data_IF_406325379976
#
_entry.id   IF_406325379976
#
_cell.length_a   1.000
_cell.length_b   1.000
_cell.length_c   1.000
_cell.angle_alpha   90.00
_cell.angle_beta   90.00
_cell.angle_gamma   90.00
#
_symmetry.space_group_name_H-M   'P 1'
#
loop_
_entity.id
_entity.type
_entity.pdbx_description
1 polymer ?
#
# COMPACT_ATOMS: atom_id res chain seq x y z
N UNK A 1 3.76 5.14 -10.48
CA UNK A 1 2.81 5.26 -11.01
C UNK A 1 2.57 3.31 -11.43
N UNK A 2 1.99 2.76 -10.10
CA UNK A 2 1.43 1.29 -10.55
C UNK A 2 0.12 1.54 -11.05
N UNK A 3 -0.33 1.00 -11.95
CA UNK A 3 -1.61 -0.07 -12.53
C UNK A 3 -1.57 -0.93 -12.93
N UNK A 4 -2.70 -1.75 -13.00
CA UNK A 4 -3.23 -3.37 -13.81
C UNK A 4 -2.28 -3.03 -14.88
N UNK A 5 -1.39 -3.71 -15.27
CA UNK A 5 -1.48 -3.50 -17.06
C UNK A 5 -1.84 -4.85 -17.53
N UNK A 6 -3.31 -4.94 -18.14
CA UNK A 6 -3.73 -5.15 -18.92
C UNK A 6 -3.51 -4.08 -20.32
N UNK A 7 -2.72 -4.83 -21.04
CA UNK A 7 -1.94 -3.43 -22.24
C UNK A 7 -3.76 -2.84 -22.93
N UNK A 8 -4.23 -3.30 -22.86
CA UNK A 8 -5.67 -2.80 -23.53
C UNK A 8 -6.75 -3.62 -23.39
N UNK A 9 -8.03 -2.65 -23.69
CA UNK A 9 -9.35 -3.29 -23.70
C UNK A 9 -9.36 -4.84 -24.25
N UNK A 10 -8.52 -4.68 -25.97
CA UNK A 10 -8.80 -6.00 -26.14
C UNK A 10 -8.13 -6.84 -25.98
N UNK A 11 -6.97 -7.23 -24.86
CA UNK A 11 -6.74 -8.13 -24.01
C UNK A 11 -7.86 -8.65 -23.03
N UNK A 12 -8.61 -7.95 -22.58
CA UNK A 12 -9.77 -8.16 -21.77
C UNK A 12 -10.82 -8.69 -22.68
N UNK A 13 -10.67 -8.53 -24.36
CA UNK A 13 -12.10 -8.65 -24.73
C UNK A 13 -11.73 -10.20 -25.27
N UNK A 14 -10.24 -10.63 -25.24
CA UNK A 14 -9.85 -11.74 -25.89
C UNK A 14 -9.87 -12.90 -24.67
N UNK A 15 -10.37 -12.69 -23.78
CA UNK A 15 -10.24 -13.55 -22.60
C UNK A 15 -11.68 -13.80 -21.82
N UNK A 16 -12.84 -13.65 -23.03
CA UNK A 16 -13.97 -14.19 -23.01
C UNK A 16 -14.14 -15.07 -22.44
N UNK A 17 -13.51 -15.77 -22.66
CA UNK A 17 -14.06 -17.75 -22.05
C UNK A 17 -13.48 -17.76 -20.73
N UNK A 18 -13.07 -16.73 -20.38
CA UNK A 18 -12.78 -16.72 -18.59
C UNK A 18 -13.57 -16.82 -17.68
N UNK A 19 -14.26 -17.71 -16.69
CA UNK A 19 -15.15 -17.58 -15.89
C UNK A 19 -14.89 -17.08 -14.63
N UNK A 20 -13.66 -17.88 -14.52
CA UNK A 20 -12.83 -17.39 -12.61
C UNK A 20 -11.61 -16.85 -13.17
N UNK A 21 -12.05 -15.21 -12.18
CA UNK A 21 -10.19 -14.33 -11.60
C UNK A 21 -9.95 -14.03 -10.28
N UNK A 22 -8.79 -14.99 -10.48
CA UNK A 22 -8.70 -14.52 -8.77
C UNK A 22 -7.44 -13.41 -9.15
N UNK A 23 -7.74 -12.29 -8.02
CA UNK A 23 -6.66 -11.28 -7.89
C UNK A 23 -5.86 -11.62 -6.30
N UNK A 24 -4.37 -11.56 -6.62
CA UNK A 24 -3.82 -11.21 -5.20
C UNK A 24 -4.13 -9.58 -4.73
N UNK A 25 -4.27 -9.77 -3.58
CA UNK A 25 -3.83 -7.89 -2.79
C UNK A 25 -3.08 -7.16 -3.63
N UNK A 26 -1.53 -7.19 -2.12
CA UNK A 26 -0.51 -6.85 -1.96
C UNK A 26 -0.09 -6.71 -3.54
N UNK A 27 0.46 -5.36 -3.93
CA UNK A 27 1.25 -5.16 -5.17
C UNK A 27 0.89 -5.50 -6.71
N UNK A 28 -0.91 -5.84 -6.25
CA UNK A 28 -1.62 -6.73 -7.48
C UNK A 28 -2.80 -5.70 -7.75
N UNK A 29 -3.65 -5.28 -6.63
CA UNK A 29 -4.70 -4.66 -6.95
C UNK A 29 -4.29 -3.12 -5.90
N UNK A 30 -2.94 -3.20 -5.53
CA UNK A 30 -2.32 -2.26 -4.38
C UNK A 30 -1.20 -1.93 -4.94
N UNK A 31 -0.28 -1.00 -3.89
CA UNK A 31 0.47 -0.30 -4.29
C UNK A 31 1.74 -1.77 -3.60
N UNK A 32 2.54 -1.80 -4.22
CA UNK A 32 3.69 -3.11 -3.78
C UNK A 32 4.01 -2.46 -2.24
N UNK A 33 4.45 -1.45 -2.03
CA UNK A 33 4.32 -0.75 0.00
C UNK A 33 3.54 0.37 -0.02
N UNK A 34 2.96 0.51 1.62
CA UNK A 34 2.44 0.93 2.26
C UNK A 34 2.83 2.88 1.56
N UNK A 35 1.70 3.34 1.33
CA UNK A 35 2.16 5.25 0.85
C UNK A 35 1.64 6.12 1.55
N UNK A 36 2.21 7.33 2.14
CA UNK A 36 1.23 8.14 2.92
C UNK A 36 0.20 8.70 2.10
N UNK A 37 -0.85 8.61 3.08
CA UNK A 37 -2.02 9.50 2.69
C UNK A 37 -2.51 10.84 3.21
N UNK A 38 -1.88 10.65 4.52
CA UNK A 38 -2.51 12.09 5.01
C UNK A 38 -1.21 12.00 6.22
N UNK A 39 -1.50 13.38 6.37
CA UNK A 39 -0.52 14.04 6.94
C UNK A 39 -1.32 14.86 8.51
N UNK A 40 -1.61 14.81 9.81
CA UNK A 40 -2.72 15.36 10.73
C UNK A 40 -1.59 15.86 11.41
N UNK A 41 -1.18 17.16 11.84
CA UNK A 41 -0.94 18.30 12.78
C UNK A 41 -1.82 17.80 14.21
N UNK A 42 -1.00 18.05 15.11
CA UNK A 42 -1.84 18.40 16.39
C UNK A 42 -2.10 20.19 16.34
N UNK A 43 -3.13 20.68 17.07
CA UNK A 43 -3.90 21.68 17.20
C UNK A 43 -2.82 22.62 17.37
N UNK A 44 -1.95 22.45 18.16
CA UNK A 44 -0.91 23.59 18.56
C UNK A 44 0.46 23.39 17.27
N UNK A 45 0.18 22.99 16.43
CA UNK A 45 1.10 22.57 15.13
C UNK A 45 0.37 23.04 14.26
N UNK A 46 -0.92 23.51 14.16
CA UNK A 46 -1.21 23.62 13.08
C UNK A 46 -1.68 25.50 12.75
N UNK A 47 -0.54 26.14 13.21
CA UNK A 47 -0.54 27.74 12.85
C UNK A 47 -0.66 28.06 11.12
N UNK A 48 -1.15 28.75 10.40
CA UNK A 48 -1.14 28.95 9.18
C UNK A 48 0.48 29.19 8.51
N UNK A 49 0.76 30.37 9.35
CA UNK A 49 2.46 30.80 9.08
C UNK A 49 3.75 30.38 9.89
N UNK A 50 3.06 28.98 10.58
CA UNK A 50 4.09 28.21 11.01
C UNK A 50 5.17 27.60 10.09
N UNK A 51 6.65 27.68 10.44
CA UNK A 51 7.79 27.11 9.37
C UNK A 51 7.53 25.66 9.37
N UNK A 52 7.52 25.15 10.70
CA UNK A 52 7.25 23.58 10.99
C UNK A 52 6.00 23.57 10.35
N UNK A 53 5.27 23.29 9.27
CA UNK A 53 3.61 22.81 8.46
C UNK A 53 4.19 21.04 8.52
N UNK A 54 3.05 20.96 7.64
CA UNK A 54 2.78 19.44 7.50
C UNK A 54 3.69 18.67 5.94
N UNK A 55 3.76 20.48 5.50
CA UNK A 55 5.08 20.01 4.30
C UNK A 55 6.59 19.54 4.74
N UNK A 56 7.05 20.37 5.78
CA UNK A 56 8.04 20.29 6.55
C UNK A 56 8.52 19.03 7.15
N UNK A 57 7.63 18.87 7.49
CA UNK A 57 7.01 17.74 8.39
C UNK A 57 7.05 16.07 7.63
N UNK A 58 6.46 15.91 6.49
CA UNK A 58 6.43 14.67 5.39
C UNK A 58 8.34 14.92 4.90
N UNK A 59 8.60 16.42 5.09
CA UNK A 59 9.90 16.13 4.12
C UNK A 59 11.06 15.61 5.46
N UNK A 60 11.07 16.56 6.65
CA UNK A 60 11.73 15.96 7.34
C UNK A 60 11.83 14.30 7.75
N UNK A 61 10.22 13.36 7.72
CA UNK A 61 10.57 12.61 8.06
C UNK A 61 10.88 11.47 7.04
N UNK A 62 10.80 11.85 5.79
CA UNK A 62 10.99 11.07 4.36
C UNK A 62 12.86 11.42 4.18
N UNK A 63 13.24 12.38 4.87
CA UNK A 63 14.89 12.03 4.92
C UNK A 63 15.06 11.23 5.88
N UNK A 64 14.78 11.60 6.85
CA UNK A 64 15.32 10.12 8.50
C UNK A 64 14.92 8.97 7.54
N UNK A 65 13.53 8.35 7.21
CA UNK A 65 13.42 7.02 6.78
C UNK A 65 14.14 6.97 5.94
N UNK A 66 15.14 7.69 5.10
CA UNK A 66 15.80 7.03 3.52
C UNK A 66 17.11 6.01 4.11
N UNK A 67 17.12 6.36 5.63
CA UNK A 67 18.12 5.98 6.24
C UNK A 67 17.47 4.37 6.76
N UNK A 68 16.32 3.85 6.44
CA UNK A 68 15.23 2.89 7.32
C UNK A 68 15.16 1.61 6.32
N UNK A 69 14.94 0.57 6.96
CA UNK A 69 14.70 -0.62 6.40
C UNK A 69 13.63 -1.17 6.55
N UNK A 70 12.83 -0.44 7.33
CA UNK A 70 11.48 -0.80 7.90
C UNK A 70 10.19 -0.22 7.26
N UNK A 71 8.73 -1.38 7.12
CA UNK A 71 8.38 -1.86 6.35
C UNK A 71 7.43 -0.15 5.59
N UNK A 72 7.29 0.71 6.51
CA UNK A 72 6.85 2.04 6.20
C UNK A 72 7.57 2.93 5.67
N UNK A 73 9.09 2.83 5.48
CA UNK A 73 9.97 3.61 5.39
C UNK A 73 10.20 4.16 3.85
N UNK A 74 9.77 3.27 2.70
CA UNK A 74 9.80 3.41 1.45
C UNK A 74 9.14 4.04 0.98
N UNK A 75 7.57 4.49 1.44
CA UNK A 75 6.38 5.00 1.39
C UNK A 75 6.49 7.08 1.96
N UNK A 76 7.32 6.66 3.01
CA UNK A 76 7.53 8.27 3.78
C UNK A 76 8.71 8.75 3.20
N UNK A 77 9.82 7.69 3.08
CA UNK A 77 10.97 8.69 1.87
C UNK A 77 10.47 9.32 0.51
N UNK A 78 9.50 8.22 0.00
CA UNK A 78 8.94 9.05 -1.58
C UNK A 78 7.82 9.69 -1.44
N UNK A 79 7.30 10.34 -0.11
CA UNK A 79 6.52 11.27 0.04
C UNK A 79 7.21 12.52 0.19
N UNK A 80 8.47 12.23 1.05
CA UNK A 80 9.08 13.77 1.32
C UNK A 80 9.90 14.08 -0.28
N UNK A 81 10.06 13.17 -1.05
CA UNK A 81 10.52 13.60 -2.68
C UNK A 81 9.82 14.03 -3.39
N UNK A 82 8.59 13.58 -3.05
CA UNK A 82 7.58 13.89 -3.87
C UNK A 82 7.12 15.61 -3.58
N UNK A 83 7.48 15.93 -2.33
CA UNK A 83 6.98 17.22 -1.55
C UNK A 83 8.25 17.92 -1.94
N UNK A 84 9.46 17.96 -2.04
CA UNK A 84 10.31 18.80 -2.27
C UNK A 84 10.33 18.63 -4.32
N UNK A 85 9.52 18.27 -4.58
CA UNK A 85 9.65 18.39 -6.09
C UNK A 85 8.16 19.10 -6.52
N UNK A 86 7.81 18.86 -6.04
CA UNK A 86 6.10 19.64 -5.55
C UNK A 86 6.73 21.43 -5.54
N UNK A 87 7.52 21.64 -4.24
CA UNK A 87 7.75 23.12 -3.70
C UNK A 87 9.41 23.10 -4.58
N UNK A 88 10.13 22.25 -5.55
CA UNK A 88 11.22 22.98 -5.49
C UNK A 88 12.33 23.29 -4.78
N UNK A 89 12.53 22.65 -3.38
CA UNK A 89 13.00 23.00 -2.43
C UNK A 89 14.33 21.66 -2.22
N UNK A 90 15.11 21.39 -1.91
CA UNK A 90 15.94 20.56 -1.67
C UNK A 90 15.68 19.86 -0.86
N UNK A 91 16.43 18.32 -0.84
CA UNK A 91 16.24 17.63 0.05
C UNK A 91 16.59 17.79 1.81
N UNK A 92 16.12 17.84 2.12
CA UNK A 92 16.56 18.18 3.95
C UNK A 92 17.69 17.34 4.56
N UNK A 93 19.21 17.55 4.85
CA UNK A 93 19.81 16.84 5.43
C UNK A 93 19.54 16.51 6.76
N UNK A 94 19.79 15.11 7.09
CA UNK A 94 19.47 14.28 8.30
C UNK A 94 20.59 14.15 9.04
N UNK A 95 21.10 14.92 10.37
CA UNK A 95 22.49 14.30 11.01
C UNK A 95 22.43 13.75 11.99
N UNK A 96 23.00 13.05 12.86
CA UNK A 96 23.04 12.14 13.70
C UNK A 96 21.80 10.95 13.73
N UNK A 97 21.89 10.45 12.71
CA UNK A 97 20.56 9.64 12.54
C UNK A 97 21.04 8.79 13.26
N UNK A 98 19.95 7.70 14.15
CA UNK A 98 19.60 6.76 15.09
C UNK A 98 18.43 5.74 14.94
N UNK A 99 18.76 4.79 14.97
CA UNK A 99 17.35 3.86 14.66
C UNK A 99 17.43 3.13 15.84
N UNK A 100 16.19 2.70 16.78
CA UNK A 100 16.14 1.78 17.50
C UNK A 100 14.75 0.90 17.10
N UNK A 101 15.47 -0.36 17.16
CA UNK A 101 14.79 -1.57 16.04
C UNK A 101 13.27 -1.32 16.65
N UNK A 102 12.43 -1.35 15.66
CA UNK A 102 10.82 -1.96 16.22
C UNK A 102 10.47 -0.46 16.66
N UNK A 103 11.19 0.46 17.10
CA UNK A 103 10.51 1.57 17.83
C UNK A 103 10.37 2.89 16.75
N UNK A 104 11.74 3.35 16.51
CA UNK A 104 11.75 4.24 15.45
C UNK A 104 13.02 4.63 15.35
N UNK A 105 13.42 5.95 14.58
CA UNK A 105 14.42 6.63 14.22
C UNK A 105 14.24 8.12 14.43
N UNK A 106 15.86 8.86 15.04
CA UNK A 106 15.91 9.88 15.64
C UNK A 106 17.12 10.77 14.63
N UNK A 107 16.91 12.20 14.79
CA UNK A 107 18.03 12.89 13.97
C UNK A 107 17.75 14.28 14.50
N UNK A 108 18.73 14.87 13.59
CA UNK A 108 18.72 16.34 13.88
C UNK A 108 18.89 17.11 12.11
N UNK A 109 16.98 18.17 12.34
CA UNK A 109 16.71 18.38 10.82
C UNK A 109 16.92 20.21 11.47
N UNK A 110 17.68 21.07 10.66
CA UNK A 110 17.74 22.07 10.38
C UNK A 110 17.79 22.53 11.77
N UNK A 111 18.33 21.97 13.20
CA UNK A 111 18.56 22.17 14.40
C UNK A 111 17.77 21.29 15.36
N UNK A 112 16.62 21.07 14.85
CA UNK A 112 15.79 20.41 15.64
C UNK A 112 15.74 18.84 15.95
N UNK A 113 15.53 18.31 16.99
CA UNK A 113 15.83 16.66 17.36
C UNK A 113 14.46 16.55 17.06
N UNK A 114 14.45 15.26 15.95
CA UNK A 114 13.28 15.23 15.12
C UNK A 114 13.02 13.41 15.38
N UNK A 115 11.99 12.93 15.98
CA UNK A 115 11.95 11.54 15.94
C UNK A 115 10.88 10.96 14.86
N UNK A 116 10.39 9.94 14.58
CA UNK A 116 9.98 9.68 13.48
C UNK A 116 9.62 7.34 14.32
N UNK A 117 8.22 7.24 14.32
CA UNK A 117 8.17 6.03 14.39
C UNK A 117 6.74 6.07 15.43
N UNK A 118 7.00 5.07 16.76
CA UNK A 118 5.70 4.98 17.81
C UNK A 118 5.59 5.66 18.49
N UNK A 119 4.40 5.70 18.89
CA UNK A 119 4.10 6.99 19.41
C UNK A 119 4.35 7.35 21.24
N UNK A 120 4.88 6.05 21.58
CA UNK A 120 5.86 6.21 22.71
C UNK A 120 7.10 6.19 22.64
N UNK A 121 7.88 5.69 21.64
CA UNK A 121 8.81 6.37 21.26
C UNK A 121 9.08 7.83 20.87
N UNK A 122 7.99 8.55 20.04
CA UNK A 122 8.79 9.82 19.72
C UNK A 122 7.51 10.82 21.24
N UNK A 123 6.44 10.58 21.68
CA UNK A 123 6.30 11.57 22.31
C UNK A 123 6.93 11.68 23.91
N UNK A 124 7.91 11.77 24.43
CA UNK A 124 9.02 12.21 25.03
C UNK A 124 7.91 12.92 26.19
N UNK A 125 7.31 13.24 26.14
CA UNK A 125 7.06 13.97 27.23
C UNK A 125 5.16 12.75 28.01
N UNK A 126 5.14 12.17 27.08
CA UNK A 126 3.98 11.21 27.35
C UNK A 126 2.47 11.52 27.43
N UNK A 127 2.39 12.95 26.98
CA UNK A 127 1.07 14.05 26.73
C UNK A 127 -0.07 13.60 26.19
N UNK A 128 0.23 12.44 25.02
CA UNK A 128 -0.58 12.37 23.82
C UNK A 128 -1.34 11.12 23.93
N UNK A 129 -2.15 10.72 23.43
CA UNK A 129 -2.45 9.27 23.37
C UNK A 129 -3.22 9.13 21.10
N UNK A 130 -2.95 7.79 20.59
CA UNK A 130 -3.80 8.00 19.65
C UNK A 130 -4.78 8.44 19.37
N UNK A 131 -6.05 8.97 20.10
CA UNK A 131 -7.07 9.49 20.57
C UNK A 131 -7.08 11.01 19.92
N UNK A 132 -6.11 11.36 20.21
CA UNK A 132 -5.85 13.12 19.99
C UNK A 132 -5.99 13.03 18.50
N UNK A 133 -5.96 12.46 17.59
CA UNK A 133 -5.73 12.22 16.18
C UNK A 133 -7.09 11.61 15.59
N UNK A 134 -7.55 11.63 14.18
CA UNK A 134 -8.63 10.87 13.70
C UNK A 134 -8.31 9.31 13.73
N UNK A 135 -9.36 8.78 13.84
CA UNK A 135 -9.89 7.47 13.81
C UNK A 135 -9.22 6.33 12.81
N UNK A 136 -8.28 5.49 12.89
CA UNK A 136 -7.35 4.73 11.70
C UNK A 136 -8.61 4.10 11.21
N UNK A 137 -8.56 4.15 9.66
CA UNK A 137 -9.55 2.53 9.67
C UNK A 137 -8.96 1.51 9.31
N UNK A 138 -9.38 0.36 9.16
CA UNK A 138 -8.67 -0.96 9.60
C UNK A 138 -7.35 -1.77 8.76
N UNK A 139 -7.50 -0.82 7.54
CA UNK A 139 -5.98 -1.28 6.36
C UNK A 139 -5.16 -0.19 6.63
N UNK A 140 -5.27 0.96 7.65
CA UNK A 140 -4.08 2.15 7.55
C UNK A 140 -3.53 1.61 8.88
N UNK A 141 -2.56 2.61 8.75
CA UNK A 141 -1.06 2.52 9.57
C UNK A 141 -0.52 3.61 9.74
N UNK A 142 0.25 3.90 11.27
CA UNK A 142 0.51 5.52 11.47
C UNK A 142 2.12 5.46 12.19
N UNK A 143 2.52 6.50 11.49
CA UNK A 143 3.47 6.48 12.47
C UNK A 143 3.55 8.27 12.38
N UNK A 144 4.33 8.72 13.86
CA UNK A 144 4.47 9.65 14.43
C UNK A 144 5.80 10.21 15.12
N UNK A 145 5.42 11.82 14.30
CA UNK A 145 6.90 12.61 14.41
C UNK A 145 6.51 13.08 15.87
N UNK A 146 7.86 13.81 16.57
CA UNK A 146 7.98 15.05 17.38
C UNK A 146 9.21 15.72 17.12
N UNK A 147 9.19 16.98 17.61
CA UNK A 147 10.01 18.13 17.25
C UNK A 147 10.62 18.26 18.52
N UNK A 148 11.58 18.35 18.80
CA UNK A 148 11.98 18.61 20.17
C UNK A 148 11.39 17.65 21.40
N UNK A 149 11.18 16.40 21.22
CA UNK A 149 10.42 15.74 22.20
C UNK A 149 9.18 16.30 22.33
N UNK A 150 8.64 17.30 21.54
CA UNK A 150 7.11 17.31 21.73
C UNK A 150 6.17 16.55 20.53
N UNK A 151 5.30 16.41 20.71
CA UNK A 151 4.04 15.60 19.29
C UNK A 151 4.01 16.19 18.79
N UNK A 152 4.18 16.75 17.41
CA UNK A 152 3.68 17.40 16.64
C UNK A 152 2.47 16.73 15.38
N UNK A 153 2.79 15.39 14.89
CA UNK A 153 1.72 15.23 13.86
C UNK A 153 1.87 13.75 13.96
N UNK A 154 1.01 12.98 12.75
CA UNK A 154 1.00 11.31 12.30
C UNK A 154 0.82 11.46 11.08
N UNK A 155 1.52 10.81 10.11
CA UNK A 155 1.39 10.08 9.03
C UNK A 155 1.17 9.31 9.19
N UNK A 156 -0.32 9.04 8.41
CA UNK A 156 -1.29 7.61 7.78
C UNK A 156 -0.97 7.04 6.51
N UNK A 157 -0.58 5.75 6.68
CA UNK A 157 -0.09 5.24 5.46
C UNK A 157 -1.34 3.91 5.43
N UNK A 158 -1.34 3.81 3.99
CA UNK A 158 -1.75 2.49 3.22
C UNK A 158 -1.53 1.94 2.14
N UNK A 159 -1.64 0.49 2.01
CA UNK A 159 -1.39 -0.18 0.63
C UNK A 159 -2.32 0.77 -0.38
N UNK A 160 -2.39 1.28 -1.23
CA UNK A 160 -3.67 2.01 -1.76
C UNK A 160 -3.77 1.34 -3.20
N UNK A 161 -5.31 1.22 -3.09
CA UNK A 161 -5.84 0.60 -4.17
C UNK A 161 -5.30 1.22 -5.41
N UNK A 162 -4.91 0.38 -6.84
CA UNK A 162 -4.15 0.84 -8.44
C UNK A 162 -5.25 1.82 -8.52
N UNK A 163 -5.38 2.71 -9.62
CA UNK A 163 -6.22 4.05 -9.98
C UNK A 163 -7.27 3.19 -10.78
N UNK A 164 -6.93 2.30 -11.21
CA UNK A 164 -7.66 1.35 -12.63
C UNK A 164 -8.40 -0.04 -12.24
N UNK A 165 -7.85 -0.18 -10.63
CA UNK A 165 -8.30 -1.88 -9.96
C UNK A 165 -9.63 -1.90 -10.33
N UNK A 166 -10.82 -0.96 -10.12
CA UNK A 166 -12.19 -1.11 -10.25
C UNK A 166 -12.51 -1.08 -11.75
N UNK A 167 -11.65 -0.20 -12.33
CA UNK A 167 -12.04 -0.20 -13.66
C UNK A 167 -12.12 -1.44 -14.63
N UNK A 168 -10.68 -1.67 -14.32
CA UNK A 168 -10.32 -3.16 -14.87
C UNK A 168 -11.62 -4.24 -14.16
N UNK A 169 -12.05 -4.60 -13.04
CA UNK A 169 -12.85 -5.24 -12.32
C UNK A 169 -14.08 -5.28 -13.06
N UNK A 170 -14.83 -4.30 -13.12
CA UNK A 170 -15.57 -3.93 -13.94
C UNK A 170 -15.62 -4.33 -15.16
N UNK A 171 -14.50 -3.96 -15.98
CA UNK A 171 -14.56 -4.63 -17.20
C UNK A 171 -14.37 -5.75 -18.19
N UNK A 172 -13.97 -6.90 -17.10
CA UNK A 172 -13.88 -8.33 -16.76
C UNK A 172 -15.20 -8.90 -16.76
N UNK A 173 -16.29 -8.49 -15.63
CA UNK A 173 -17.86 -8.42 -15.63
C UNK A 173 -17.97 -8.41 -17.03
N UNK A 174 -18.40 -6.92 -17.31
CA UNK A 174 -18.80 -6.75 -18.61
C UNK A 174 -18.50 -7.78 -19.55
N UNK A 175 -17.45 -8.62 -19.58
CA UNK A 175 -16.81 -9.66 -20.81
C UNK A 175 -17.23 -10.79 -20.16
N UNK A 176 -18.51 -10.74 -18.84
CA UNK A 176 -19.17 -12.36 -18.94
C UNK A 176 -18.45 -13.39 -17.65
N UNK A 177 -17.43 -12.77 -17.18
CA UNK A 177 -16.79 -13.30 -15.76
C UNK A 177 -17.49 -12.94 -14.71
N UNK A 178 -17.99 -14.13 -13.83
CA UNK A 178 -18.99 -14.00 -12.82
C UNK A 178 -18.58 -14.46 -11.70
N UNK A 179 -17.27 -14.57 -11.63
CA UNK A 179 -16.64 -15.48 -10.82
C UNK A 179 -15.05 -14.19 -10.52
N UNK A 180 -14.82 -13.41 -9.26
CA UNK A 180 -13.81 -12.39 -9.04
C UNK A 180 -13.92 -12.48 -7.10
N UNK A 181 -12.46 -12.62 -7.41
CA UNK A 181 -12.38 -13.15 -6.03
C UNK A 181 -10.68 -12.30 -5.92
N UNK A 182 -10.38 -11.86 -4.84
CA UNK A 182 -9.75 -11.51 -3.95
C UNK A 182 -8.74 -12.79 -2.77
N UNK A 183 -8.17 -12.68 -3.23
CA UNK A 183 -6.91 -13.91 -2.20
C UNK A 183 -5.61 -12.84 -1.64
N UNK A 184 -5.78 -12.95 -0.59
CA UNK A 184 -4.44 -12.36 0.57
C UNK A 184 -4.23 -12.90 1.70
N UNK A 185 -2.90 -13.06 2.35
CA UNK A 185 -2.25 -13.44 3.41
C UNK A 185 -3.06 -12.39 4.28
N UNK A 186 -3.40 -11.51 4.50
CA UNK A 186 -3.80 -10.02 5.57
C UNK A 186 -4.62 -10.64 6.23
N UNK A 187 -5.36 -10.19 7.03
CA UNK A 187 -6.52 -9.91 7.95
C UNK A 187 -8.00 -9.61 7.12
N UNK A 188 -8.54 -10.19 7.34
CA UNK A 188 -10.47 -10.14 7.00
C UNK A 188 -10.46 -8.42 6.75
N UNK A 189 -10.53 -7.66 8.46
CA UNK A 189 -10.66 -6.44 8.51
C UNK A 189 -10.18 -5.30 7.62
N UNK A 190 -8.97 -5.50 7.11
CA UNK A 190 -8.20 -4.84 6.58
C UNK A 190 -8.34 -5.24 5.10
N UNK A 191 -8.34 -6.47 4.84
CA UNK A 191 -8.87 -6.39 3.42
C UNK A 191 -10.16 -6.43 3.02
N UNK A 192 -10.77 -6.14 3.69
CA UNK A 192 -12.40 -5.76 3.68
C UNK A 192 -12.44 -4.04 2.90
N UNK A 193 -11.69 -3.48 3.61
CA UNK A 193 -11.67 -2.24 3.32
C UNK A 193 -11.39 -1.99 1.53
N UNK A 194 -10.26 -2.77 1.22
CA UNK A 194 -9.40 -2.79 -0.15
C UNK A 194 -10.82 -3.21 -0.97
N UNK A 195 -11.27 -4.38 -0.82
CA UNK A 195 -12.03 -4.87 -1.23
C UNK A 195 -13.55 -3.99 -1.89
N UNK A 196 -13.48 -3.58 -0.52
CA UNK A 196 -15.11 -2.27 -1.27
C UNK A 196 -14.43 -1.56 -1.94
N UNK A 197 -13.30 -1.21 -2.10
CA UNK A 197 -12.88 -0.29 -2.89
C UNK A 197 -12.76 -0.30 -3.82
N UNK A 198 -12.04 -1.53 -4.40
CA UNK A 198 -12.01 -1.78 -5.63
C UNK A 198 -13.18 -2.91 -6.39
N UNK A 199 -14.54 -2.97 -5.39
CA UNK A 199 -15.61 -3.57 -5.82
C UNK A 199 -15.58 -5.38 -6.10
N UNK A 200 -14.78 -5.74 -5.32
CA UNK A 200 -14.72 -7.16 -4.91
C UNK A 200 -15.38 -7.88 -3.69
N UNK A 201 -16.43 -8.56 -3.84
CA UNK A 201 -17.45 -9.04 -2.89
C UNK A 201 -17.27 -11.09 -2.52
N UNK A 202 -16.17 -11.46 -3.23
CA UNK A 202 -15.55 -12.57 -3.01
C UNK A 202 -14.39 -12.32 -2.61
N UNK A 203 -14.05 -12.70 -0.86
CA UNK A 203 -13.11 -11.99 -0.56
C UNK A 203 -12.44 -13.29 0.30
N UNK A 204 -11.27 -14.17 0.42
CA UNK A 204 -10.20 -14.84 1.04
C UNK A 204 -9.09 -14.03 1.78
N UNK A 205 -9.19 -13.84 2.93
CA UNK A 205 -8.01 -13.44 3.74
C UNK A 205 -7.26 -14.49 4.66
N UNK A 206 -6.11 -14.10 4.98
CA UNK A 206 -5.79 -14.67 6.32
C UNK A 206 -5.24 -15.56 5.44
N UNK A 207 -5.02 -16.07 3.92
CA UNK A 207 -4.66 -17.22 3.77
C UNK A 207 -3.04 -17.31 3.85
N UNK A 208 -2.80 -18.76 3.72
CA UNK A 208 -1.06 -19.21 3.45
C UNK A 208 -1.11 -19.41 1.90
N UNK A 209 0.09 -19.53 1.35
CA UNK A 209 0.70 -19.77 0.24
C UNK A 209 -0.09 -21.12 -0.43
N UNK A 210 -0.06 -21.74 0.68
CA UNK A 210 -0.90 -23.05 0.05
C UNK A 210 -2.26 -22.94 -0.25
N UNK A 211 -2.59 -22.55 0.86
CA UNK A 211 -4.26 -21.94 0.56
C UNK A 211 -4.61 -20.89 -0.92
N UNK A 212 -3.80 -20.41 -1.12
CA UNK A 212 -3.88 -19.31 -3.23
C UNK A 212 -4.04 -20.24 -3.66
N UNK A 213 -3.20 -21.22 -4.05
CA UNK A 213 -3.05 -22.30 -4.24
C UNK A 213 -4.18 -23.22 -4.71
N UNK A 214 -4.51 -23.58 -3.42
CA UNK A 214 -5.95 -24.28 -3.65
C UNK A 214 -7.12 -24.01 -4.21
N UNK A 215 -7.21 -22.36 -3.65
CA UNK A 215 -8.39 -21.43 -3.80
C UNK A 215 -8.69 -21.85 -5.58
N UNK A 216 -7.82 -21.40 -6.55
CA UNK A 216 -7.49 -21.66 -7.71
C UNK A 216 -7.55 -23.04 -8.50
N UNK A 217 -6.81 -23.85 -7.67
CA UNK A 217 -6.88 -25.51 -8.23
C UNK A 217 -8.66 -25.78 -7.61
N UNK A 218 -9.28 -25.25 -6.55
CA UNK A 218 -10.35 -25.86 -6.44
C UNK A 218 -11.79 -25.54 -7.26
N UNK A 219 -11.65 -24.18 -7.72
CA UNK A 219 -12.21 -23.55 -8.60
C UNK A 219 -12.50 -24.36 -9.64
N UNK A 220 -12.10 -25.23 -10.12
CA UNK A 220 -11.96 -26.06 -11.37
C UNK A 220 -12.59 -27.07 -10.86
N UNK A 221 -12.05 -27.89 -10.19
CA UNK A 221 -13.00 -29.39 -9.24
C UNK A 221 -14.64 -29.01 -9.03
N UNK A 222 -14.82 -27.97 -8.53
CA UNK A 222 -16.21 -27.77 -7.81
C UNK A 222 -17.07 -27.66 -9.21
N UNK A 223 -16.84 -26.78 -9.90
CA UNK A 223 -18.13 -27.08 -11.29
C UNK A 223 -17.96 -28.18 -12.52
N UNK A 224 -17.79 -29.49 -11.84
CA UNK A 224 -16.92 -30.67 -13.01
C UNK A 224 -17.77 -30.52 -14.21
N UNK A 225 -18.76 -30.14 -14.40
CA UNK A 225 -20.23 -30.55 -15.30
C UNK A 225 -20.00 -28.95 -16.06
N UNK A 226 -18.94 -28.05 -15.81
CA UNK A 226 -19.05 -26.65 -16.59
C UNK A 226 -17.76 -26.57 -17.36
N UNK A 227 -17.66 -25.85 -18.28
CA UNK A 227 -16.23 -24.93 -18.60
C UNK A 227 -15.87 -24.11 -17.33
N UNK A 228 -14.87 -24.86 -16.96
CA UNK A 228 -14.00 -23.65 -15.91
C UNK A 228 -12.64 -23.11 -16.88
N UNK A 229 -12.56 -21.82 -17.11
CA UNK A 229 -11.38 -21.73 -16.89
C UNK A 229 -10.95 -20.37 -16.30
N UNK A 230 -9.98 -20.42 -15.28
CA UNK A 230 -9.32 -19.40 -14.30
C UNK A 230 -8.29 -18.69 -14.86
N UNK A 231 -7.71 -17.61 -14.43
CA UNK A 231 -7.29 -16.51 -14.70
C UNK A 231 -6.78 -16.02 -13.20
N UNK A 232 -5.53 -16.17 -13.20
CA UNK A 232 -4.74 -15.53 -11.71
C UNK A 232 -3.92 -14.25 -12.01
N UNK A 233 -4.28 -13.34 -11.81
CA UNK A 233 -3.21 -12.03 -11.78
C UNK A 233 -2.64 -11.79 -10.33
N UNK A 234 -1.25 -11.03 -10.48
CA UNK A 234 -0.73 -11.26 -9.33
C UNK A 234 0.71 -10.48 -10.00
N UNK A 235 1.76 -10.59 -8.74
CA UNK A 235 2.95 -9.69 -9.05
C UNK A 235 4.27 -10.53 -9.40
N UNK A 236 3.73 -11.67 -9.77
CA UNK A 236 4.66 -12.30 -10.15
C UNK A 236 5.92 -12.77 -9.34
N UNK A 237 6.31 -12.51 -8.46
CA UNK A 237 7.54 -12.85 -6.99
C UNK A 237 7.45 -13.55 -7.02
N UNK A 238 6.34 -13.85 -6.07
CA UNK A 238 5.79 -14.62 -4.57
C UNK A 238 5.01 -16.07 -5.30
N UNK A 239 4.22 -15.20 -6.28
CA UNK A 239 2.95 -16.34 -6.72
C UNK A 239 3.15 -17.33 -7.27
N UNK A 240 4.19 -17.46 -8.00
CA UNK A 240 4.86 -18.28 -8.71
C UNK A 240 3.80 -20.07 -9.06
N UNK A 241 3.66 -20.49 -7.92
CA UNK A 241 3.20 -21.75 -7.62
C UNK A 241 1.52 -21.54 -8.08
N UNK A 242 1.13 -20.10 -7.32
CA UNK A 242 -0.78 -19.79 -7.66
C UNK A 242 -0.84 -19.36 -9.16
N UNK A 243 0.02 -18.86 -9.39
CA UNK A 243 0.12 -18.73 -10.83
C UNK A 243 0.11 -19.91 -11.95
N UNK A 244 0.75 -20.68 -11.69
CA UNK A 244 1.07 -21.94 -12.28
C UNK A 244 -0.32 -22.93 -12.04
N UNK A 245 -1.11 -22.85 -11.09
CA UNK A 245 -2.41 -23.37 -10.98
C UNK A 245 -3.41 -22.99 -11.55
N UNK A 246 -3.30 -21.54 -12.10
CA UNK A 246 -4.61 -21.26 -13.28
C UNK A 246 -4.02 -21.82 -14.31
N UNK A 247 -5.12 -21.72 -15.46
CA UNK A 247 -5.28 -21.85 -16.94
C UNK A 247 -4.90 -20.93 -17.41
N UNK A 248 -4.66 -19.38 -17.41
CA UNK A 248 -4.19 -18.52 -17.37
C UNK A 248 -3.57 -17.28 -16.43
N UNK A 249 -2.40 -16.82 -16.55
CA UNK A 249 -1.50 -15.98 -15.40
C UNK A 249 -1.22 -15.04 -16.26
N UNK A 250 -1.64 -13.98 -15.54
CA UNK A 250 -1.12 -12.39 -15.87
C UNK A 250 -0.45 -11.84 -14.72
N UNK A 251 0.91 -11.64 -14.88
CA UNK A 251 1.78 -10.91 -14.13
C UNK A 251 1.88 -9.34 -14.42
N UNK A 252 1.77 -8.79 -12.92
CA UNK A 252 1.94 -7.24 -12.61
C UNK A 252 2.83 -6.90 -12.93
N UNK A 253 3.28 -5.95 -13.74
CA UNK A 253 4.55 -4.40 -13.79
C UNK A 253 4.06 -3.39 -13.03
N UNK A 254 4.80 -2.87 -12.34
CA UNK A 254 4.87 -0.99 -12.50
C UNK A 254 5.00 -0.84 -13.63
N UNK A 255 4.82 1.07 -13.69
CA UNK A 255 5.18 1.42 -15.39
C UNK A 255 6.48 2.06 -15.73
N UNK A 256 7.04 1.73 -14.41
CA UNK A 256 8.73 1.54 -14.74
C UNK A 256 9.34 0.24 -15.21
N UNK A 257 8.79 -1.10 -15.20
CA UNK A 257 9.09 -2.25 -15.88
C UNK A 257 8.50 -2.97 -16.99
N UNK A 258 7.89 -1.66 -18.02
CA UNK A 258 7.01 -2.06 -18.88
C UNK A 258 7.66 -3.21 -20.15
N UNK A 259 9.13 -1.96 -20.12
CA UNK A 259 9.61 -2.84 -21.36
C UNK A 259 10.37 -4.11 -20.87
N UNK A 260 10.90 -4.67 -20.23
CA UNK A 260 11.01 -5.62 -19.23
C UNK A 260 10.05 -6.54 -19.58
N UNK A 261 9.07 -6.29 -19.55
CA UNK A 261 7.63 -7.42 -19.10
C UNK A 261 6.71 -7.78 -20.61
N UNK A 262 8.05 -7.59 -21.33
CA UNK A 262 7.41 -7.40 -22.86
C UNK A 262 8.51 -8.81 -23.55
#
# INVERSE_FOLDING_TARGET
>A
RAHIIIKNQSVIESLTHVTHVFFDKTGTLTTTQPQVTQVELLPSWAAPDRRINGSWIIRAAGSIEAYSMHILAKGISAAGRREDAFFGTERMIARDVSELPGQGLSAQIEGYQVRVGRLDFVDIMGAHTAGDFSPLRADEMATYISVNGELAARLTLRDVPRSNAREVISQFRRQGVKHVTMLTGDRPESTAVVAEDVGITDVRAALLPEDKYNAVRYAKKADKDKNVTTMMVGDGVNDAPVLAAADISVAMTDGSNTAASQ
#
